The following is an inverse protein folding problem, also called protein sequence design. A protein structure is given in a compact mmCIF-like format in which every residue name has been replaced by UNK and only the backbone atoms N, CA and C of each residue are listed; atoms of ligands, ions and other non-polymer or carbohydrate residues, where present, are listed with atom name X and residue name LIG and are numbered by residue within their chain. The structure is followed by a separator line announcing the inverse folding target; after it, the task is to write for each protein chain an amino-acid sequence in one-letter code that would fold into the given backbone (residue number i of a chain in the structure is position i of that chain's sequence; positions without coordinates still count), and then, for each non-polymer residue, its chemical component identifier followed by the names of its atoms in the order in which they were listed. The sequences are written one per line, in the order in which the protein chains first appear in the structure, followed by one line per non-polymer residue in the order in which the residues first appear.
data_IF_911554545084
#
_entry.id   IF_911554545084
#
_cell.length_a   1.000
_cell.length_b   1.000
_cell.length_c   1.000
_cell.angle_alpha   90.00
_cell.angle_beta   90.00
_cell.angle_gamma   90.00
#
_symmetry.space_group_name_H-M   'P 1'
#
loop_
_entity.id
_entity.type
_entity.pdbx_description
1 polymer ?
#
# COMPACT_ATOMS: atom_id res chain seq x y z
N UNK A 1 5.54 -9.46 -15.15
CA UNK A 1 4.97 -9.05 -14.07
C UNK A 1 4.31 -10.75 -13.61
N UNK A 2 4.97 -10.88 -12.42
CA UNK A 2 4.62 -12.60 -11.52
C UNK A 2 3.66 -12.50 -10.38
N UNK A 3 2.98 -13.60 -10.02
CA UNK A 3 2.06 -13.40 -9.20
C UNK A 3 2.44 -13.22 -7.49
N UNK A 4 1.60 -12.66 -6.64
CA UNK A 4 2.31 -11.92 -5.33
C UNK A 4 1.87 -10.53 -5.15
N UNK A 5 2.31 -10.80 -3.50
CA UNK A 5 2.33 -9.72 -3.11
C UNK A 5 3.12 -8.50 -3.60
N UNK A 6 2.40 -7.16 -3.68
CA UNK A 6 3.05 -5.96 -3.84
C UNK A 6 2.81 -5.18 -2.90
N UNK A 7 3.56 -3.98 -1.95
CA UNK A 7 5.31 -4.28 -2.29
C UNK A 7 5.64 -5.93 -1.63
N UNK A 8 6.91 -6.43 -2.52
CA UNK A 8 7.47 -7.78 -1.94
C UNK A 8 8.15 -7.66 -0.42
N UNK A 9 8.73 -6.96 -0.33
CA UNK A 9 9.15 -6.45 1.19
C UNK A 9 8.87 -6.31 1.93
N UNK A 10 7.87 -5.48 2.46
CA UNK A 10 7.24 -4.22 3.49
C UNK A 10 6.22 -4.26 2.86
N UNK A 11 5.39 -3.49 4.09
CA UNK A 11 4.07 -3.09 3.50
C UNK A 11 4.51 -1.23 3.15
N UNK A 12 3.76 -0.38 1.77
CA UNK A 12 4.08 0.53 2.20
C UNK A 12 4.13 1.64 3.25
N UNK A 13 4.68 2.83 3.69
CA UNK A 13 4.25 3.60 4.92
C UNK A 13 2.93 3.59 5.13
N UNK A 14 2.61 2.92 6.22
CA UNK A 14 1.27 3.05 7.36
C UNK A 14 1.40 3.24 8.33
N UNK A 15 0.48 4.02 8.96
CA UNK A 15 -0.21 3.96 10.35
C UNK A 15 -0.39 2.91 11.20
N UNK A 16 -1.09 2.25 10.00
CA UNK A 16 -2.62 0.81 10.75
C UNK A 16 -1.66 -0.13 10.93
N UNK A 17 -1.58 -0.11 11.98
CA UNK A 17 -0.53 -1.45 12.77
C UNK A 17 -1.37 -2.52 12.15
N UNK A 18 -2.85 -2.88 11.74
CA UNK A 18 -3.41 -4.12 11.03
C UNK A 18 -3.15 -4.49 9.55
N UNK A 19 -2.61 -3.28 9.06
CA UNK A 19 -2.22 -3.75 7.65
C UNK A 19 -0.85 -4.06 7.92
N UNK A 20 -0.06 -3.71 8.25
CA UNK A 20 1.20 -4.22 8.15
C UNK A 20 1.09 -5.70 8.86
N UNK A 21 0.48 -5.79 9.90
CA UNK A 21 0.20 -7.58 10.08
C UNK A 21 -0.42 -8.08 9.16
N UNK A 22 -1.34 -7.68 8.60
CA UNK A 22 -2.15 -8.29 7.55
C UNK A 22 -1.12 -8.68 6.26
N UNK A 23 -0.14 -7.97 6.22
CA UNK A 23 1.01 -8.06 5.05
C UNK A 23 2.15 -8.79 5.31
N UNK A 24 2.34 -8.43 6.61
CA UNK A 24 3.16 -10.21 7.24
C UNK A 24 2.61 -11.40 6.71
N UNK A 25 1.30 -11.59 7.29
CA UNK A 25 0.88 -12.97 7.52
C UNK A 25 0.43 -13.40 5.69
N UNK A 26 -0.16 -12.39 5.02
CA UNK A 26 -0.04 -12.79 3.68
C UNK A 26 1.21 -12.94 3.08
N UNK A 27 2.36 -12.26 3.31
CA UNK A 27 3.92 -12.64 2.90
C UNK A 27 4.42 -14.41 3.31
N UNK A 28 3.68 -14.54 4.89
CA UNK A 28 4.16 -16.00 5.45
C UNK A 28 3.41 -16.89 4.97
N UNK A 29 3.00 -16.63 3.71
CA UNK A 29 2.11 -17.65 2.75
C UNK A 29 0.73 -17.73 2.66
N UNK A 30 -0.03 -16.83 3.29
CA UNK A 30 -1.28 -16.45 3.43
C UNK A 30 -2.15 -15.70 2.02
N UNK A 31 -0.75 -15.55 1.34
CA UNK A 31 -1.74 -15.16 -0.16
C UNK A 31 -1.71 -16.52 -0.87
N UNK A 32 -3.23 -16.62 -1.57
CA UNK A 32 -3.29 -17.89 -2.66
C UNK A 32 -1.92 -18.01 -3.62
N UNK A 33 -2.01 -19.41 -3.73
CA UNK A 33 -0.81 -19.07 -5.35
C UNK A 33 -1.67 -18.72 -6.33
N UNK A 34 -0.89 -18.42 -7.36
CA UNK A 34 -1.22 -17.62 -8.61
C UNK A 34 -1.81 -16.43 -8.70
N UNK A 35 -2.22 -15.52 -7.71
CA UNK A 35 -3.25 -14.54 -6.82
C UNK A 35 -1.98 -13.63 -6.81
N UNK A 36 -2.59 -11.99 -7.00
CA UNK A 36 -1.73 -10.82 -6.75
C UNK A 36 -2.23 -10.35 -5.97
N UNK A 37 -1.57 -9.67 -5.15
CA UNK A 37 -2.34 -8.29 -4.18
C UNK A 37 -1.68 -7.09 -4.37
N UNK A 38 -2.29 -6.11 -3.98
CA UNK A 38 -1.55 -4.74 -4.02
C UNK A 38 -1.96 -4.09 -2.83
N UNK A 39 -1.42 -3.45 -1.87
CA UNK A 39 -1.34 -2.60 -0.22
C UNK A 39 -1.46 -1.49 -1.17
N UNK A 40 -2.11 -0.67 -0.24
CA UNK A 40 -2.18 0.46 -0.95
C UNK A 40 -2.25 1.13 -2.46
N UNK A 41 -3.50 0.67 -2.83
CA UNK A 41 -3.42 1.52 -4.24
C UNK A 41 -4.27 2.66 -4.50
N UNK A 42 -3.36 3.91 -4.47
CA UNK A 42 -3.72 4.75 -4.62
C UNK A 42 -4.35 5.19 -6.00
N UNK A 43 -5.70 5.71 -5.96
CA UNK A 43 -6.67 6.27 -6.66
C UNK A 43 -6.66 7.76 -6.91
N UNK A 44 -6.52 8.22 -8.35
CA UNK A 44 -6.43 9.47 -8.70
C UNK A 44 -6.78 9.73 -10.25
N UNK A 45 -7.82 10.93 -10.25
CA UNK A 45 -8.19 11.49 -11.16
C UNK A 45 -7.49 13.03 -11.63
N UNK A 46 -6.77 12.79 -12.63
CA UNK A 46 -6.11 14.11 -12.94
C UNK A 46 -4.78 14.23 -11.82
N UNK A 47 -5.14 15.99 -11.21
CA UNK A 47 -4.30 15.94 -9.82
C UNK A 47 -5.15 15.89 -8.91
N UNK A 48 -5.97 15.36 -9.09
CA UNK A 48 -6.95 14.94 -7.58
C UNK A 48 -6.45 13.75 -7.20
N UNK A 49 -6.53 13.51 -5.55
CA UNK A 49 -6.42 12.41 -5.13
C UNK A 49 -7.73 12.02 -4.54
N UNK A 50 -8.41 10.84 -4.89
CA UNK A 50 -9.80 10.11 -4.48
C UNK A 50 -9.85 9.58 -3.39
N UNK A 51 -8.84 8.18 -2.84
CA UNK A 51 -8.64 7.81 -1.89
C UNK A 51 -7.54 6.64 -1.97
N UNK A 52 -7.63 5.67 -1.32
CA UNK A 52 -6.87 4.69 -0.83
C UNK A 52 -7.65 3.78 -1.00
N UNK A 53 -6.98 2.25 -1.32
CA UNK A 53 -7.60 1.07 -1.08
C UNK A 53 -6.44 0.20 -0.49
N UNK A 54 -6.70 0.05 0.79
CA UNK A 54 -6.04 -0.90 1.67
C UNK A 54 -5.06 -1.69 1.48
N UNK A 55 -6.19 -2.95 0.47
CA UNK A 55 -5.37 -4.01 -0.34
C UNK A 55 -6.71 -3.93 -1.79
N UNK A 56 -6.01 -4.60 -2.70
CA UNK A 56 -7.00 -5.47 -3.87
C UNK A 56 -6.01 -6.47 -4.09
N UNK A 57 -7.06 -7.57 -4.26
CA UNK A 57 -6.79 -8.96 -4.40
C UNK A 57 -7.27 -9.37 -5.79
N UNK A 58 -6.13 -9.88 -6.54
CA UNK A 58 -6.61 -10.30 -7.88
C UNK A 58 -6.46 -12.45 -8.16
N UNK A 59 -8.00 -12.81 -8.28
CA UNK A 59 -7.30 -14.05 -8.97
C UNK A 59 -7.52 -14.00 -10.57
N UNK A 60 -6.40 -14.11 -11.10
CA UNK A 60 -6.50 -14.30 -12.61
C UNK A 60 -8.04 -14.89 -12.94
N UNK A 61 -8.00 -14.38 -14.13
CA UNK A 61 -9.36 -15.35 -15.39
C UNK A 61 -10.39 -15.44 -13.93
N UNK A 62 -10.58 -14.80 -13.33
CA UNK A 62 -11.69 -14.76 -12.32
C UNK A 62 -12.02 -12.91 -12.04
N UNK A 63 -11.94 -12.75 -11.14
CA UNK A 63 -11.89 -10.98 -10.95
C UNK A 63 -10.84 -10.79 -9.95
N UNK A 64 -11.59 -9.43 -9.12
CA UNK A 64 -10.75 -8.52 -7.95
C UNK A 64 -11.80 -8.44 -7.06
N UNK A 65 -10.65 -8.46 -5.84
CA UNK A 65 -11.46 -8.12 -4.46
C UNK A 65 -11.19 -7.23 -3.91
N UNK A 66 -11.89 -5.91 -3.68
CA UNK A 66 -11.07 -4.29 -2.94
C UNK A 66 -11.73 -4.98 -1.31
N UNK A 67 -10.60 -4.69 -0.20
CA UNK A 67 -10.53 -5.05 1.04
C UNK A 67 -9.84 -3.50 2.13
N UNK A 68 -11.48 -2.96 2.41
CA UNK A 68 -10.54 -2.48 3.24
C UNK A 68 -10.21 -3.16 4.98
N UNK A 69 -9.10 -2.80 5.79
CA UNK A 69 -8.76 -2.75 6.91
C UNK A 69 -8.83 -1.92 8.11
N UNK A 70 -9.97 -2.61 9.02
CA UNK A 70 -9.77 -1.73 10.21
C UNK A 70 -9.20 -2.60 11.53
N UNK A 71 -8.06 -1.98 11.82
CA UNK A 71 -7.20 -2.42 13.27
C UNK A 71 -8.19 -1.57 14.63
N UNK A 72 -7.63 -2.94 15.85
CA UNK A 72 -7.93 -2.19 17.15
C UNK A 72 -9.75 -2.78 17.11
N UNK A 73 -10.23 -2.19 18.64
CA UNK A 73 -11.43 -2.77 19.14
C UNK A 73 -12.37 -2.39 17.76
N UNK A 74 -13.32 -2.66 17.32
CA UNK A 74 -14.51 -2.74 16.21
C UNK A 74 -16.00 -3.21 17.39
N UNK A 75 -16.67 -2.29 16.94
CA UNK A 75 -17.93 -3.32 17.47
C UNK A 75 -19.06 -1.67 16.20
N UNK A 76 -20.15 -2.68 16.88
CA UNK A 76 -21.13 -1.58 16.08
C UNK A 76 -22.67 -1.42 17.33
N UNK A 77 -22.45 -0.55 17.82
CA UNK A 77 -23.80 0.42 18.95
C UNK A 77 -24.64 1.33 18.03
N UNK A 78 -25.79 0.69 18.34
CA UNK A 78 -26.89 1.92 17.38
C UNK A 78 -27.12 1.95 15.99
N UNK A 79 -26.64 1.01 15.56
CA UNK A 79 -26.41 1.04 13.98
C UNK A 79 -25.19 1.98 14.04
N UNK A 80 -24.18 2.40 14.17
CA UNK A 80 -22.45 3.56 14.15
C UNK A 80 -21.87 2.39 14.36
N UNK A 81 -20.64 2.65 13.73
CA UNK A 81 -19.27 1.43 14.10
C UNK A 81 -18.36 2.81 14.82
N UNK A 82 -17.83 2.19 15.36
CA UNK A 82 -16.98 2.64 16.67
C UNK A 82 -15.81 1.89 16.38
N UNK A 83 -14.60 2.48 16.21
CA UNK A 83 -13.05 2.04 16.23
C UNK A 83 -12.35 2.36 17.56
N UNK A 84 -12.02 1.73 18.16
CA UNK A 84 -10.93 2.04 19.88
C UNK A 84 -12.25 3.03 20.38
N UNK A 85 -13.26 2.54 20.56
CA UNK A 85 -14.83 3.75 21.43
C UNK A 85 -14.68 5.07 20.71
N UNK A 86 -14.08 5.36 19.57
CA UNK A 86 -14.42 6.89 18.61
C UNK A 86 -15.35 6.00 17.39
N UNK A 87 -16.30 7.09 17.24
CA UNK A 87 -17.25 6.77 15.86
C UNK A 87 -17.00 6.87 15.15
N UNK A 88 -17.16 6.05 13.29
CA UNK A 88 -16.49 6.66 11.76
C UNK A 88 -17.87 7.09 11.66
N UNK A 89 -17.18 8.30 10.95
CA UNK A 89 -17.90 8.94 10.10
C UNK A 89 -18.37 8.11 8.63
N UNK A 90 -17.49 7.06 8.29
CA UNK A 90 -18.06 6.22 7.21
C UNK A 90 -17.67 4.79 8.08
N UNK A 91 -19.06 4.33 7.29
CA UNK A 91 -18.84 2.72 8.03
C UNK A 91 -17.23 1.81 6.68
N UNK A 92 -16.71 0.89 7.34
CA UNK A 92 -16.00 -0.09 6.51
C UNK A 92 -16.38 -0.69 5.41
N UNK A 93 -17.37 -0.63 5.12
CA UNK A 93 -18.42 -1.44 3.88
C UNK A 93 -18.68 -0.23 2.62
N UNK A 94 -19.17 1.21 3.54
CA UNK A 94 -18.96 2.34 2.46
C UNK A 94 -17.58 2.79 1.74
N UNK A 95 -16.36 2.55 2.78
CA UNK A 95 -15.35 2.86 2.68
C UNK A 95 -14.92 1.89 1.25
N UNK A 96 -14.96 0.77 1.41
CA UNK A 96 -14.84 -0.71 0.54
C UNK A 96 -15.23 -0.24 -0.95
N UNK A 97 -16.56 0.48 -0.62
CA UNK A 97 -17.68 0.08 -2.02
C UNK A 97 -17.36 1.14 -2.46
N UNK A 98 -16.78 2.28 -1.92
CA UNK A 98 -16.49 4.41 -2.66
C UNK A 98 -15.09 3.76 -3.46
N UNK A 99 -13.90 2.77 -2.91
CA UNK A 99 -12.77 2.30 -3.48
C UNK A 99 -13.35 1.63 -4.56
N UNK A 100 -14.12 0.80 -4.21
CA UNK A 100 -14.12 -0.62 -5.12
C UNK A 100 -14.90 0.57 -6.61
N UNK A 101 -16.19 1.00 -6.41
CA UNK A 101 -16.69 2.19 -7.37
C UNK A 101 -15.70 3.22 -8.41
N UNK A 102 -14.48 3.51 -7.25
CA UNK A 102 -13.63 4.46 -8.62
C UNK A 102 -12.99 3.25 -9.12
N UNK A 103 -12.47 2.32 -8.35
CA UNK A 103 -10.91 1.18 -8.95
C UNK A 103 -11.94 0.59 -10.35
N UNK A 104 -13.32 0.67 -10.26
CA UNK A 104 -13.83 0.12 -11.82
C UNK A 104 -14.44 1.02 -12.92
N UNK A 105 -14.30 2.38 -12.32
CA UNK A 105 -14.31 3.81 -12.98
C UNK A 105 -13.28 3.61 -13.89
N UNK A 106 -12.13 3.62 -12.89
CA UNK A 106 -10.63 3.71 -13.75
C UNK A 106 -10.42 2.70 -14.66
N UNK A 107 -10.73 1.69 -14.11
CA UNK A 107 -10.33 0.27 -15.06
C UNK A 107 -10.96 0.20 -16.68
N UNK A 108 -12.50 0.16 -16.41
CA UNK A 108 -13.09 0.67 -17.17
C UNK A 108 -12.64 1.70 -18.58
N UNK A 109 -12.17 2.29 -18.11
CA UNK A 109 -11.46 3.72 -19.03
C UNK A 109 -10.26 2.50 -19.64
N UNK A 110 -9.89 1.50 -18.94
CA UNK A 110 -8.31 0.72 -19.58
C UNK A 110 -8.58 -0.35 -20.49
N UNK A 111 -10.01 -0.95 -19.81
CA UNK A 111 -9.97 -2.17 -20.73
C UNK A 111 -11.85 -2.47 -21.06
N UNK A 112 -11.55 -3.23 -22.45
CA UNK A 112 -13.01 -3.18 -23.24
C UNK A 112 -14.09 -3.51 -22.44
N UNK A 113 -13.57 -4.27 -21.40
CA UNK A 113 -14.51 -5.42 -20.82
C UNK A 113 -13.95 -5.25 -19.06
N UNK A 114 -14.96 -5.19 -18.16
CA UNK A 114 -14.35 -5.44 -16.42
C UNK A 114 -14.76 -6.57 -16.12
N UNK A 115 -13.51 -7.26 -15.65
CA UNK A 115 -13.43 -8.50 -14.35
C UNK A 115 -14.87 -8.35 -13.81
N UNK A 116 -15.02 -9.13 -12.96
CA UNK A 116 -15.91 -9.78 -12.12
C UNK A 116 -15.51 -8.71 -10.93
N UNK A 117 -16.12 -8.68 -10.03
CA UNK A 117 -15.41 -7.96 -8.51
C UNK A 117 -16.09 -7.66 -7.63
N UNK A 118 -15.70 -7.57 -6.28
CA UNK A 118 -16.62 -7.60 -5.04
C UNK A 118 -15.15 -6.59 -4.57
N UNK A 119 -16.17 -6.83 -2.85
CA UNK A 119 -15.54 -5.80 -1.50
C UNK A 119 -15.42 -6.94 -0.45
N UNK A 120 -14.55 -6.28 0.22
CA UNK A 120 -14.23 -6.98 1.45
C UNK A 120 -13.74 -5.90 3.10
N UNK A 121 -14.30 -6.62 3.47
CA UNK A 121 -13.73 -6.13 5.22
C UNK A 121 -12.47 -6.67 5.85
N UNK A 122 -11.23 -6.56 6.74
CA UNK A 122 -10.61 -7.04 7.22
C UNK A 122 -10.71 -6.66 8.85
N UNK A 123 -10.91 -7.40 9.66
CA UNK A 123 -10.87 -6.75 11.18
C UNK A 123 -9.77 -8.05 11.97
N UNK A 124 -8.33 -7.76 11.52
CA UNK A 124 -7.44 -8.55 11.79
C UNK A 124 -7.07 -8.48 13.55
N UNK A 125 -7.40 -7.41 14.44
CA UNK A 125 -7.36 -7.55 15.50
C UNK A 125 -8.48 -7.92 16.61
N UNK A 126 -9.94 -7.74 15.79
CA UNK A 126 -11.19 -8.14 16.40
C UNK A 126 -11.53 -9.68 15.85
N UNK A 127 -12.22 -10.46 16.67
CA UNK A 127 -12.74 -11.47 16.26
C UNK A 127 -14.15 -11.07 15.66
N UNK A 128 -15.03 -11.63 14.27
CA UNK A 128 -15.66 -10.82 14.18
C UNK A 128 -17.15 -12.76 13.60
N UNK A 129 -18.29 -11.86 13.98
CA UNK A 129 -19.55 -13.23 13.70
C UNK A 129 -20.33 -11.95 13.03
N UNK A 130 -21.03 -12.21 12.08
CA UNK A 130 -22.10 -11.54 11.50
C UNK A 130 -23.46 -10.95 12.16
N UNK A 131 -23.41 -10.27 12.45
CA UNK A 131 -24.48 -9.72 13.59
C UNK A 131 -25.82 -10.18 12.68
N UNK A 132 -27.22 -10.45 13.85
CA UNK A 132 -28.37 -10.86 13.38
C UNK A 132 -29.30 -9.47 12.64
N UNK A 133 -29.55 -9.88 11.15
CA UNK A 133 -30.44 -8.90 10.39
C UNK A 133 -29.11 -8.51 9.60
N UNK A 134 -28.06 -8.61 9.92
CA UNK A 134 -26.71 -7.55 9.28
C UNK A 134 -26.18 -8.78 7.39
N UNK A 135 -26.95 -8.59 7.27
CA UNK A 135 -27.15 -9.87 5.78
C UNK A 135 -25.62 -8.83 4.86
N UNK A 136 -25.62 -7.94 5.00
CA UNK A 136 -24.73 -7.21 4.22
C UNK A 136 -23.31 -7.32 4.10
N UNK A 137 -23.15 -7.97 5.65
CA UNK A 137 -22.25 -8.29 5.97
C UNK A 137 -21.01 -9.58 6.04
N UNK A 138 -22.64 -10.18 5.64
CA UNK A 138 -22.09 -11.87 5.65
C UNK A 138 -21.27 -12.28 4.64
N UNK A 139 -20.46 -13.04 4.92
CA UNK A 139 -19.37 -13.83 3.67
C UNK A 139 -18.70 -13.15 3.24
N UNK A 140 -18.37 -11.10 3.37
CA UNK A 140 -17.65 -10.72 3.06
C UNK A 140 -16.48 -9.61 4.35
N UNK A 141 -16.58 -10.52 5.40
CA UNK A 141 -15.48 -9.55 6.45
C UNK A 141 -14.54 -11.20 6.79
N UNK A 142 -13.75 -10.77 7.01
CA UNK A 142 -12.42 -11.12 7.16
C UNK A 142 -12.21 -11.18 9.00
N UNK A 143 -12.18 -11.70 10.39
CA UNK A 143 -12.04 -10.89 11.17
C UNK A 143 -10.87 -11.96 11.85
N UNK A 144 -10.36 -11.49 13.05
CA UNK A 144 -9.22 -12.10 13.81
C UNK A 144 -8.90 -13.64 13.66
N UNK A 145 -9.71 -14.42 14.21
CA UNK A 145 -10.31 -15.74 14.38
C UNK A 145 -9.48 -16.50 12.60
N UNK A 146 -9.94 -15.52 11.97
CA UNK A 146 -9.83 -16.46 10.12
C UNK A 146 -7.84 -15.93 10.03
N UNK A 147 -7.13 -15.13 10.45
CA UNK A 147 -5.93 -15.00 10.60
C UNK A 147 -4.78 -16.20 10.49
N UNK A 148 -5.11 -17.11 11.44
CA UNK A 148 -4.10 -18.25 11.62
C UNK A 148 -4.35 -18.88 10.18
N UNK A 149 -5.84 -19.27 9.27
CA UNK A 149 -5.79 -20.11 8.21
C UNK A 149 -6.12 -18.45 6.67
N UNK A 150 -5.31 -17.93 7.00
CA UNK A 150 -5.67 -17.02 6.19
C UNK A 150 -6.11 -17.07 4.77
N UNK A 151 -5.37 -18.00 4.44
CA UNK A 151 -4.98 -18.40 2.59
C UNK A 151 -6.32 -19.19 2.73
N UNK A 152 -6.91 -20.09 3.25
CA UNK A 152 -8.44 -20.64 2.93
C UNK A 152 -9.53 -19.91 3.30
N UNK A 153 -9.71 -18.81 4.52
CA UNK A 153 -10.40 -17.63 4.61
C UNK A 153 -10.21 -16.63 3.68
N UNK A 154 -9.36 -16.45 2.59
CA UNK A 154 -8.95 -15.11 1.98
C UNK A 154 -9.74 -16.15 0.05
N UNK A 155 -9.59 -17.23 0.11
CA UNK A 155 -10.06 -17.91 -1.02
C UNK A 155 -11.60 -18.03 -0.98
N UNK A 156 -12.10 -18.21 0.64
CA UNK A 156 -13.99 -18.37 0.68
C UNK A 156 -14.23 -17.51 0.50
N UNK A 157 -13.70 -15.91 1.31
CA UNK A 157 -14.13 -14.75 0.88
C UNK A 157 -14.45 -14.52 -0.24
N UNK A 158 -13.23 -14.80 -1.37
CA UNK A 158 -13.40 -14.49 -3.03
C UNK A 158 -14.30 -15.02 -3.27
N UNK A 159 -14.30 -15.99 -3.21
CA UNK A 159 -15.66 -17.22 -3.73
C UNK A 159 -17.30 -16.55 -3.35
N UNK A 160 -17.30 -16.29 -2.71
CA UNK A 160 -18.60 -15.30 -1.88
C UNK A 160 -18.59 -13.72 -2.22
N UNK A 161 -17.93 -13.23 -2.23
CA UNK A 161 -17.55 -11.78 -2.62
C UNK A 161 -17.75 -11.04 -3.95
N UNK A 162 -16.82 -11.94 -4.60
CA UNK A 162 -17.08 -11.95 -6.27
C UNK A 162 -17.84 -12.36 -7.13
N UNK A 163 -19.11 -12.00 -7.56
CA UNK A 163 -19.81 -12.84 -8.59
C UNK A 163 -18.97 -13.96 -9.56
N UNK A 164 -19.76 -15.45 -8.99
CA UNK A 164 -19.16 -15.98 -10.67
C UNK A 164 -19.66 -15.98 -11.74
N UNK A 165 -18.56 -15.98 -12.97
CA UNK A 165 -18.62 -15.12 -14.23
C UNK A 165 -19.95 -16.13 -14.83
N UNK A 166 -20.59 -15.77 -15.81
CA UNK A 166 -21.37 -16.73 -16.26
C UNK A 166 -20.11 -17.53 -17.52
N UNK A 167 -20.90 -18.88 -17.49
CA UNK A 167 -19.71 -19.73 -18.24
C UNK A 167 -19.66 -19.63 -19.87
N UNK A 168 -20.70 -19.13 -19.89
CA UNK A 168 -20.61 -18.38 -21.33
C UNK A 168 -19.84 -17.08 -21.64
N UNK A 169 -19.42 -16.16 -21.29
CA UNK A 169 -18.71 -15.11 -20.95
C UNK A 169 -17.36 -15.31 -20.69
N UNK A 170 -16.54 -15.79 -22.50
CA UNK A 170 -15.43 -16.08 -22.09
C UNK A 170 -14.17 -15.54 -21.20
N UNK A 171 -13.63 -15.54 -20.59
CA UNK A 171 -12.13 -15.32 -20.40
C UNK A 171 -11.79 -14.19 -20.41
N UNK A 172 -12.31 -12.68 -20.22
CA UNK A 172 -11.92 -11.22 -20.93
C UNK A 172 -10.47 -11.87 -21.00
N UNK A 173 -9.18 -10.98 -21.55
CA UNK A 173 -8.01 -11.27 -21.80
C UNK A 173 -7.68 -10.57 -20.49
N UNK A 174 -7.21 -11.61 -19.32
CA UNK A 174 -6.75 -11.79 -18.11
C UNK A 174 -5.67 -11.12 -17.76
N UNK A 175 -4.78 -11.09 -18.49
CA UNK A 175 -3.83 -10.23 -18.87
C UNK A 175 -3.48 -8.64 -19.08
N UNK A 176 -4.41 -8.90 -19.79
CA UNK A 176 -5.10 -6.88 -19.82
C UNK A 176 -5.34 -5.95 -18.48
N UNK A 177 -6.86 -6.83 -18.10
CA UNK A 177 -6.73 -5.59 -17.12
C UNK A 177 -5.84 -5.83 -15.66
N UNK A 178 -4.94 -7.07 -15.44
CA UNK A 178 -4.04 -7.28 -14.44
C UNK A 178 -2.83 -7.21 -14.74
N UNK A 179 -2.62 -6.34 -15.66
CA UNK A 179 -1.26 -5.22 -16.18
C UNK A 179 -2.12 -4.00 -15.95
N UNK A 180 -3.06 -3.76 -16.37
CA UNK A 180 -4.00 -2.22 -15.81
C UNK A 180 -3.94 -2.04 -14.23
N UNK A 181 -4.58 -2.85 -13.65
CA UNK A 181 -4.31 -2.86 -12.12
C UNK A 181 -3.29 -2.59 -11.63
N UNK A 182 -2.34 -3.42 -12.14
CA UNK A 182 -0.69 -3.50 -12.22
C UNK A 182 -0.01 -1.93 -12.16
N UNK A 183 -0.33 -1.44 -13.26
CA UNK A 183 -0.48 0.04 -14.26
C UNK A 183 -0.79 1.10 -12.96
N UNK A 184 -1.61 0.76 -12.57
CA UNK A 184 -2.41 2.15 -11.80
C UNK A 184 -1.60 1.90 -10.28
N UNK A 185 -1.30 1.01 -9.68
CA UNK A 185 -0.34 0.78 -8.62
C UNK A 185 1.01 1.11 -8.55
N UNK A 186 1.57 1.16 -9.61
CA UNK A 186 3.06 1.68 -9.83
C UNK A 186 4.19 2.08 -9.58
N UNK A 187 4.78 0.51 -9.38
CA UNK A 187 6.00 0.17 -8.36
C UNK A 187 7.12 1.18 -8.28
N UNK A 188 7.42 1.13 -9.44
CA UNK A 188 8.20 2.02 -9.70
C UNK A 188 7.68 3.23 -10.69
N UNK A 189 8.06 4.47 -10.04
CA UNK A 189 7.63 5.72 -10.85
C UNK A 189 9.17 6.44 -10.27
N UNK A 190 10.25 6.80 -11.12
CA UNK A 190 10.84 7.68 -11.51
C UNK A 190 10.70 9.04 -11.78
N UNK A 191 10.28 10.08 -11.37
CA UNK A 191 9.92 11.79 -12.06
C UNK A 191 11.36 11.94 -12.76
N UNK A 192 11.28 11.98 -13.85
CA UNK A 192 12.21 12.89 -14.90
C UNK A 192 12.41 14.62 -13.93
N UNK A 193 13.49 14.31 -13.21
CA UNK A 193 13.65 16.19 -12.48
C UNK A 193 14.15 16.99 -13.47
N UNK A 194 13.58 17.55 -13.76
CA UNK A 194 14.25 19.32 -14.42
C UNK A 194 15.63 19.27 -14.59
N UNK A 195 16.01 19.72 -15.45
CA UNK A 195 17.75 20.50 -15.23
C UNK A 195 17.61 21.12 -13.82
N UNK A 196 17.01 22.18 -13.54
CA UNK A 196 17.04 22.90 -12.51
C UNK A 196 16.52 22.48 -11.55
N UNK A 197 15.81 21.66 -11.22
CA UNK A 197 15.94 20.46 -10.34
C UNK A 197 16.66 19.77 -9.75
N UNK A 198 17.46 19.52 -10.53
CA UNK A 198 18.66 18.22 -9.97
C UNK A 198 19.72 19.60 -9.97
N UNK A 199 19.51 20.93 -10.29
CA UNK A 199 20.99 21.51 -10.19
C UNK A 199 20.80 21.93 -8.55
N UNK A 200 19.07 22.10 -8.28
CA UNK A 200 19.15 22.58 -6.72
C UNK A 200 19.45 21.86 -5.87
N UNK A 201 19.20 20.31 -5.86
CA UNK A 201 19.54 18.99 -5.11
C UNK A 201 21.33 18.88 -4.93
N UNK A 202 21.96 19.03 -6.16
CA UNK A 202 23.34 19.07 -6.07
C UNK A 202 24.04 20.53 -5.22
N UNK A 203 23.13 21.44 -5.40
CA UNK A 203 23.54 22.60 -4.67
C UNK A 203 22.74 22.07 -2.92
N UNK A 204 21.98 21.67 -2.67
CA UNK A 204 21.65 21.58 -1.46
C UNK A 204 22.86 20.32 -0.89
N UNK A 205 23.37 19.79 -1.85
CA UNK A 205 23.93 18.43 -1.43
C UNK A 205 25.79 19.10 -1.40
N UNK A 206 25.78 20.25 -1.83
CA UNK A 206 27.10 20.84 -1.79
C UNK A 206 27.48 21.62 -0.56
N UNK A 207 26.00 22.71 -0.03
CA UNK A 207 25.80 23.21 0.87
C UNK A 207 26.29 22.06 2.77
N UNK A 208 25.34 21.13 2.23
CA UNK A 208 25.70 20.16 3.52
C UNK A 208 27.11 19.55 3.44
N UNK A 209 27.64 19.44 2.40
CA UNK A 209 29.26 18.88 2.83
C UNK A 209 29.63 20.19 3.24
N UNK A 210 29.37 21.24 2.88
CA UNK A 210 29.98 22.57 3.23
C UNK A 210 30.11 22.98 5.18
N UNK A 211 28.45 22.56 5.36
CA UNK A 211 28.18 22.61 6.76
C UNK A 211 29.30 21.63 7.35
N UNK A 212 29.37 20.05 7.06
CA UNK A 212 30.04 19.39 7.40
C UNK A 212 31.74 19.28 7.63
N UNK A 213 32.12 20.08 6.67
CA UNK A 213 33.57 20.62 6.48
C UNK A 213 33.87 22.03 7.83
N UNK A 214 32.68 22.47 8.18
CA UNK A 214 32.67 23.99 8.50
C UNK A 214 33.00 22.88 10.21
N UNK A 215 32.28 22.25 10.80
CA UNK A 215 32.23 20.94 11.90
C UNK A 215 33.82 20.79 11.84
N UNK A 216 34.38 20.29 10.95
CA UNK A 216 35.68 19.86 11.38
C UNK A 216 37.14 20.95 11.16
N UNK A 217 36.77 22.34 10.86
CA UNK A 217 37.64 22.97 11.09
C UNK A 217 37.17 23.49 12.46
N UNK A 218 36.09 23.93 13.62
CA UNK A 218 35.64 23.94 14.63
C UNK A 218 36.60 22.60 15.31
N UNK A 219 36.51 21.70 14.98
CA UNK A 219 37.06 20.53 15.82
C UNK A 219 38.84 20.77 15.91
N UNK A 220 39.31 21.54 14.31
CA UNK A 220 40.78 21.89 14.29
C UNK A 220 41.26 22.54 15.14
N UNK A 221 40.18 24.06 14.95
CA UNK A 221 40.40 25.22 15.61
C UNK A 221 40.74 24.66 17.69
N UNK A 222 39.71 24.04 18.02
CA UNK A 222 39.53 23.68 19.52
C UNK A 222 40.55 22.54 19.94
N UNK A 223 41.43 22.01 18.87
CA UNK A 223 42.79 21.01 19.40
C UNK A 223 43.72 21.55 18.51
N UNK A 224 44.81 21.66 19.45
CA UNK A 224 46.53 22.08 19.43
C UNK A 224 47.16 20.84 18.31
N UNK A 225 46.36 19.67 18.40
CA UNK A 225 47.19 18.71 17.23
C UNK A 225 45.82 18.19 16.84
N UNK A 226 45.80 18.16 15.24
CA UNK A 226 44.59 17.39 14.69
C UNK A 226 45.14 16.28 13.53
N UNK A 227 44.73 14.83 14.01
CA UNK A 227 44.57 14.15 12.00
C UNK A 227 43.22 13.88 11.62
N UNK A 228 43.51 14.57 10.31
CA UNK A 228 42.62 14.55 9.71
C UNK A 228 42.60 13.26 8.17
N UNK A 229 42.12 11.84 8.24
CA UNK A 229 42.23 11.15 7.30
C UNK A 229 40.70 11.43 6.74
N UNK A 230 41.15 10.34 5.58
CA UNK A 230 39.54 10.69 4.41
C UNK A 230 40.09 10.32 3.18
N UNK A 231 39.22 9.92 2.20
CA UNK A 231 39.34 9.76 0.81
C UNK A 231 39.82 10.65 -0.09
N UNK A 232 40.20 10.28 -0.93
CA UNK A 232 40.80 11.40 -1.98
C UNK A 232 39.21 12.15 -2.58
N UNK A 233 39.65 13.55 -2.83
CA UNK A 233 38.44 14.34 -3.06
C UNK A 233 38.15 14.89 -2.21
N UNK A 234 38.03 14.39 -0.54
CA UNK A 234 37.24 14.94 0.81
C UNK A 234 37.49 16.60 0.81
N UNK A 235 38.28 17.19 0.12
CA UNK A 235 38.66 18.19 0.84
C UNK A 235 39.57 18.73 1.59
N UNK A 236 40.44 17.92 1.85
CA UNK A 236 41.49 17.95 3.16
C UNK A 236 42.32 18.87 3.35
N UNK A 237 42.88 19.32 1.70
CA UNK A 237 43.89 20.21 1.46
C UNK A 237 42.97 21.73 1.29
N UNK A 238 41.86 21.63 1.30
CA UNK A 238 40.71 22.70 1.50
C UNK A 238 41.36 23.15 2.90
N UNK A 239 40.87 22.03 4.22
CA UNK A 239 40.50 22.05 5.83
C UNK A 239 41.98 22.84 6.40
N UNK A 240 43.23 21.93 5.29
CA UNK A 240 44.51 22.58 6.23
C UNK A 240 45.03 23.77 5.63
N UNK A 241 44.05 24.17 4.57
CA UNK A 241 44.75 25.56 3.85
C UNK A 241 43.77 26.59 4.83
N UNK A 242 42.82 26.11 5.15
CA UNK A 242 42.13 26.97 6.06
C UNK A 242 41.93 27.41 7.50
N UNK A 243 43.02 26.22 7.97
CA UNK A 243 42.74 26.13 9.33
C UNK A 243 44.41 26.88 9.60
N UNK A 244 45.28 27.19 8.84
CA UNK A 244 46.88 27.83 8.96
C UNK A 244 46.65 29.15 8.88
#
# INVERSE_FOLDING_TARGET
MLPGLYPRDTALPTKSRAERDLHAALKAGGLPEGWYAWHSLRLRDGQNYYGEGDYVFVKPDHGFLVMEVKGGQMRCEGGHWLQNGKRLEQTPLEQAQKTHAKLRDQLGRMVPRLPASGVAISFPDTAFSTPPGRNDLRDIVLGAQDMPRLREALETLFEKAVPQRPANQGAGDSTRWVKALHSMWCETWTPELRLGDQARLDEQRRVALDAAQLVVLDMIAANTRTLISGRAGAGKTLLALESA
#
